data_IF_321356760775
#
_entry.id   IF_321356760775
#
_cell.length_a   1.000
_cell.length_b   1.000
_cell.length_c   1.000
_cell.angle_alpha   90.00
_cell.angle_beta   90.00
_cell.angle_gamma   90.00
#
_symmetry.space_group_name_H-M   'P 1'
#
loop_
_entity.id
_entity.type
_entity.pdbx_description
1 polymer ?
#
# COMPACT_ATOMS: atom_id res chain seq x y z
N UNK A 1 6.65 -10.75 -19.38
CA UNK A 1 5.80 -10.81 -18.25
C UNK A 1 4.43 -10.84 -18.89
N UNK A 2 3.72 -11.37 -18.53
CA UNK A 2 2.17 -10.57 -19.00
C UNK A 2 1.23 -10.06 -17.76
N UNK A 3 0.62 -8.93 -17.61
CA UNK A 3 -0.31 -8.50 -16.72
C UNK A 3 -1.18 -8.36 -17.79
N UNK A 4 -2.81 -8.32 -17.24
CA UNK A 4 -4.45 -8.41 -17.56
C UNK A 4 -4.49 -8.49 -19.25
N UNK A 5 -3.57 -9.61 -19.90
CA UNK A 5 -3.50 -10.26 -20.88
C UNK A 5 -2.05 -9.63 -21.75
N UNK A 6 -1.92 -8.54 -21.39
CA UNK A 6 -0.51 -7.81 -22.63
C UNK A 6 0.68 -8.09 -22.04
N UNK A 7 1.28 -8.96 -22.71
CA UNK A 7 2.68 -8.72 -23.19
C UNK A 7 3.80 -7.76 -22.98
N UNK A 8 4.38 -7.69 -21.74
CA UNK A 8 5.27 -6.36 -21.41
C UNK A 8 7.02 -6.68 -21.89
N UNK A 9 7.62 -6.07 -23.14
CA UNK A 9 8.96 -6.53 -23.14
C UNK A 9 10.21 -5.92 -22.26
N UNK A 10 10.64 -6.32 -22.44
CA UNK A 10 12.28 -6.01 -21.65
C UNK A 10 12.88 -4.29 -21.67
N UNK A 11 12.88 -4.21 -20.70
CA UNK A 11 12.85 -2.52 -20.78
C UNK A 11 11.78 -1.90 -20.51
N UNK A 12 10.71 -2.75 -19.79
CA UNK A 12 9.58 -1.34 -19.80
C UNK A 12 9.41 -1.17 -18.55
N UNK A 13 9.35 -0.19 -18.04
CA UNK A 13 9.30 0.75 -16.88
C UNK A 13 7.39 0.76 -16.52
N UNK A 14 7.81 -0.16 -15.72
CA UNK A 14 6.29 -0.16 -14.91
C UNK A 14 6.62 0.77 -13.41
N UNK A 15 5.12 1.17 -13.23
CA UNK A 15 4.31 1.86 -12.04
C UNK A 15 3.54 1.24 -11.35
N UNK A 16 3.44 1.14 -9.77
CA UNK A 16 2.18 0.78 -9.51
C UNK A 16 1.74 1.86 -8.61
N UNK A 17 0.49 2.50 -8.85
CA UNK A 17 -0.46 3.43 -8.52
C UNK A 17 -1.25 3.27 -7.43
N UNK A 18 -0.14 2.31 -6.40
CA UNK A 18 -0.89 2.31 -5.00
C UNK A 18 -1.45 2.93 -4.23
N UNK A 19 -0.91 4.79 -4.12
CA UNK A 19 -2.52 5.34 -4.00
C UNK A 19 -3.66 5.92 -4.42
N UNK A 20 -3.52 5.53 -5.79
CA UNK A 20 -5.05 5.70 -6.35
C UNK A 20 -5.77 4.50 -6.20
N UNK A 21 -5.26 3.18 -6.37
CA UNK A 21 -5.41 1.79 -5.98
C UNK A 21 -6.14 1.85 -4.15
N UNK A 22 -5.18 2.35 -3.53
CA UNK A 22 -5.65 2.21 -1.97
C UNK A 22 -6.77 3.08 -1.75
N UNK A 23 -7.18 4.25 -2.83
CA UNK A 23 -8.70 5.17 -2.86
C UNK A 23 -10.31 4.33 -3.77
N UNK A 24 -9.64 3.71 -4.22
CA UNK A 24 -10.26 2.30 -4.74
C UNK A 24 -11.97 1.62 -3.92
N UNK A 25 -12.99 2.37 -4.17
CA UNK A 25 -13.63 0.67 -3.59
C UNK A 25 -13.78 -0.50 -3.64
N UNK A 26 -13.25 -0.33 -5.17
CA UNK A 26 -12.82 -2.12 -5.60
C UNK A 26 -11.85 -3.04 -4.43
N UNK A 27 -11.03 -2.31 -3.80
CA UNK A 27 -9.80 -2.59 -2.90
C UNK A 27 -10.43 -2.27 -1.52
N UNK A 28 -11.05 -1.39 -0.95
CA UNK A 28 -10.97 -0.88 0.42
C UNK A 28 -12.70 -0.08 0.32
N UNK A 29 -13.25 -1.34 1.74
CA UNK A 29 -14.54 -0.34 2.16
C UNK A 29 -14.23 1.16 1.96
N UNK A 30 -15.60 1.52 1.86
CA UNK A 30 -15.14 3.40 2.32
C UNK A 30 -13.84 4.02 1.76
N UNK A 31 -12.77 3.38 0.78
CA UNK A 31 -11.83 4.03 0.57
C UNK A 31 -11.57 5.22 0.64
N UNK A 32 -11.94 6.33 0.74
CA UNK A 32 -11.89 7.59 1.12
C UNK A 32 -12.31 8.27 2.10
N UNK A 33 -12.48 7.01 3.16
CA UNK A 33 -12.62 7.93 4.87
C UNK A 33 -11.90 7.45 5.45
N UNK A 34 -11.01 8.11 6.52
CA UNK A 34 -10.32 7.99 7.59
C UNK A 34 -10.86 6.98 8.38
N UNK A 35 -10.25 5.88 8.49
CA UNK A 35 -11.13 4.65 9.35
C UNK A 35 -9.76 3.74 9.65
N UNK A 36 -8.93 4.46 10.89
CA UNK A 36 -8.14 3.17 11.55
C UNK A 36 -7.95 1.97 11.70
N UNK A 37 -9.79 1.70 12.14
CA UNK A 37 -10.37 0.63 12.47
C UNK A 37 -10.21 -0.43 11.58
N UNK A 38 -10.30 -0.34 10.41
CA UNK A 38 -9.89 -0.62 9.25
C UNK A 38 -8.46 -2.11 9.55
N UNK A 39 -8.26 -1.38 10.28
CA UNK A 39 -6.79 -2.67 10.59
C UNK A 39 -6.78 -3.77 11.65
N UNK A 40 -7.78 -3.56 12.29
CA UNK A 40 -8.60 -4.45 13.10
C UNK A 40 -9.94 -4.57 13.46
N UNK A 41 -10.26 -4.39 12.48
CA UNK A 41 -11.99 -4.56 12.38
C UNK A 41 -11.97 -4.72 10.66
N UNK A 42 -11.49 -5.77 10.22
CA UNK A 42 -11.35 -6.29 8.84
C UNK A 42 -12.89 -6.40 7.98
N UNK A 43 -13.27 -5.57 6.92
CA UNK A 43 -14.67 -5.61 6.41
C UNK A 43 -13.93 -5.99 4.98
N UNK A 44 -14.23 -6.40 4.55
CA UNK A 44 -14.30 -6.84 2.72
C UNK A 44 -14.91 -5.57 1.63
N UNK A 45 -14.20 -4.85 0.93
CA UNK A 45 -12.76 -5.59 0.04
C UNK A 45 -11.97 -4.77 1.11
N UNK A 46 -10.73 -5.63 1.44
CA UNK A 46 -9.54 -5.08 2.10
C UNK A 46 -8.23 -5.41 1.70
N UNK A 47 -7.51 -5.24 0.62
CA UNK A 47 -6.68 -4.94 -0.43
C UNK A 47 -5.58 -4.64 0.86
N UNK A 48 -5.04 -5.03 1.61
CA UNK A 48 -4.21 -5.02 2.82
C UNK A 48 -2.24 -4.39 2.03
N UNK A 49 -2.23 -5.58 0.90
CA UNK A 49 -1.06 -5.53 0.15
C UNK A 49 -0.78 -4.15 -0.55
N UNK A 50 -1.92 -3.48 -1.13
CA UNK A 50 -1.78 -2.72 -1.61
C UNK A 50 -1.30 -1.16 -0.83
N UNK A 51 -1.04 -1.48 0.47
CA UNK A 51 -0.52 -0.35 1.04
C UNK A 51 0.78 -0.67 1.47
N UNK A 52 1.99 0.04 0.61
CA UNK A 52 3.13 -0.02 0.45
C UNK A 52 3.74 1.39 0.40
N UNK A 53 3.59 1.99 1.73
CA UNK A 53 4.31 3.72 1.62
C UNK A 53 5.43 3.54 1.82
N UNK A 54 6.42 2.17 1.86
CA UNK A 54 7.81 2.16 1.83
C UNK A 54 8.36 1.16 0.86
N UNK A 55 7.39 0.95 -0.68
CA UNK A 55 7.63 0.16 -1.30
C UNK A 55 7.67 -1.14 -0.53
N UNK A 56 8.05 -2.56 -1.44
CA UNK A 56 8.35 -3.90 -1.08
C UNK A 56 9.46 -4.56 -1.79
N UNK A 57 9.76 -5.79 -0.87
CA UNK A 57 11.22 -5.88 -1.70
C UNK A 57 12.45 -5.77 -1.23
N UNK A 58 13.64 -5.91 -1.86
CA UNK A 58 14.91 -5.71 -1.73
C UNK A 58 15.46 -4.17 -1.48
N UNK A 59 14.32 -3.21 -2.45
CA UNK A 59 14.67 -2.24 -2.71
C UNK A 59 13.82 -1.34 -2.13
N UNK A 60 13.09 -1.91 -1.07
CA UNK A 60 12.22 -1.38 -0.22
C UNK A 60 12.99 -0.05 0.82
N UNK A 61 12.01 1.38 1.25
CA UNK A 61 13.15 2.01 2.08
C UNK A 61 13.43 1.70 2.70
N UNK A 62 14.89 2.22 3.25
CA UNK A 62 15.65 1.55 3.98
C UNK A 62 15.85 2.31 5.72
N UNK A 63 14.90 3.48 5.66
CA UNK A 63 14.49 4.26 6.82
C UNK A 63 12.96 3.66 7.30
N UNK A 64 12.61 2.44 6.58
CA UNK A 64 10.96 1.68 7.39
C UNK A 64 11.03 1.79 8.65
N UNK A 65 12.14 0.90 8.86
CA UNK A 65 12.09 0.69 10.49
C UNK A 65 12.43 1.61 12.17
N UNK A 66 13.34 2.70 11.23
CA UNK A 66 13.01 4.11 12.01
C UNK A 66 11.98 4.90 11.94
N UNK A 67 11.67 5.29 11.16
CA UNK A 67 10.21 5.89 10.29
C UNK A 67 9.08 4.96 11.53
N UNK A 68 8.87 3.26 11.63
CA UNK A 68 7.69 3.29 12.30
C UNK A 68 8.38 3.45 13.82
N UNK A 69 9.63 3.52 14.60
CA UNK A 69 9.80 3.44 15.80
C UNK A 69 9.45 4.71 16.14
N UNK A 70 9.94 5.73 15.24
CA UNK A 70 9.60 7.19 15.40
C UNK A 70 8.07 7.54 15.65
N UNK A 71 7.47 7.00 14.64
CA UNK A 71 5.56 7.09 14.60
C UNK A 71 5.41 6.65 15.95
N UNK A 72 5.68 5.60 16.61
CA UNK A 72 4.60 5.42 17.28
C UNK A 72 5.51 5.86 19.05
N UNK A 73 6.63 6.79 18.90
CA UNK A 73 7.08 7.81 20.46
C UNK A 73 6.52 9.29 20.06
N UNK A 74 6.18 9.13 18.67
CA UNK A 74 5.65 10.81 18.26
C UNK A 74 4.38 10.64 18.93
N UNK A 75 3.28 9.37 18.71
CA UNK A 75 2.06 9.43 18.81
C UNK A 75 1.40 8.87 20.33
N UNK A 76 2.50 8.60 20.75
CA UNK A 76 2.32 8.47 22.38
C UNK A 76 2.78 9.45 22.59
N UNK A 77 3.12 10.87 23.13
CA UNK A 77 3.19 11.96 23.35
C UNK A 77 2.08 12.49 23.40
#
# INVERSE_FOLDING_TARGET
MTVSGYKLPAGTFVLAHTGAACRSEENFWRAREYLPERWSEVREPHAASLVAPFGRGRRMCPGKRFVELELQLLLAK
#
